data_IF_971389418880
#
_entry.id   IF_971389418880
#
_cell.length_a   1.000
_cell.length_b   1.000
_cell.length_c   1.000
_cell.angle_alpha   90.00
_cell.angle_beta   90.00
_cell.angle_gamma   90.00
#
_symmetry.space_group_name_H-M   'P 1'
#
loop_
_entity.id
_entity.type
_entity.pdbx_description
1 polymer ?
#
# COMPACT_ATOMS: atom_id res chain seq x y z
N UNK A 1 -12.13 -24.81 -41.76
CA UNK A 1 -11.00 -24.31 -40.96
C UNK A 1 -10.98 -22.70 -41.39
N UNK A 2 -12.75 -21.99 -41.26
CA UNK A 2 -12.82 -20.61 -41.08
C UNK A 2 -13.26 -20.13 -39.85
N UNK A 3 -13.89 -21.54 -38.84
CA UNK A 3 -14.35 -20.85 -37.82
C UNK A 3 -13.26 -20.69 -36.67
N UNK A 4 -11.86 -21.31 -37.01
CA UNK A 4 -10.24 -20.84 -35.67
C UNK A 4 -9.54 -19.35 -36.10
N UNK A 5 -10.50 -19.31 -37.17
CA UNK A 5 -9.68 -17.82 -37.43
C UNK A 5 -10.42 -16.76 -36.97
N UNK A 6 -11.51 -16.70 -36.98
CA UNK A 6 -12.33 -15.94 -35.49
C UNK A 6 -12.42 -16.26 -34.54
N UNK A 7 -12.27 -17.49 -34.06
CA UNK A 7 -11.88 -17.23 -32.24
C UNK A 7 -10.63 -16.73 -32.30
N UNK A 8 -9.67 -16.99 -33.19
CA UNK A 8 -8.19 -16.06 -32.77
C UNK A 8 -8.30 -14.29 -33.02
N UNK A 9 -9.01 -13.93 -33.94
CA UNK A 9 -9.25 -12.58 -33.99
C UNK A 9 -10.04 -12.28 -32.83
N UNK A 10 -10.88 -12.65 -32.59
CA UNK A 10 -11.58 -12.49 -31.14
C UNK A 10 -10.55 -11.97 -30.15
N UNK A 11 -10.00 -13.22 -29.75
CA UNK A 11 -9.41 -13.28 -28.54
C UNK A 11 -8.03 -12.15 -28.97
N UNK A 12 -7.48 -11.52 -30.29
CA UNK A 12 -6.20 -11.09 -29.95
C UNK A 12 -7.02 -9.41 -29.72
N UNK A 13 -8.56 -9.16 -30.56
CA UNK A 13 -9.70 -7.68 -29.73
C UNK A 13 -9.26 -7.83 -28.73
N UNK A 14 -9.60 -8.84 -28.21
CA UNK A 14 -9.63 -9.53 -26.32
C UNK A 14 -8.85 -8.93 -25.56
N UNK A 15 -7.31 -9.66 -25.75
CA UNK A 15 -5.79 -8.58 -25.54
C UNK A 15 -5.75 -7.12 -25.98
N UNK A 16 -6.20 -6.68 -26.98
CA UNK A 16 -5.83 -5.32 -26.91
C UNK A 16 -6.68 -4.67 -26.40
N UNK A 17 -8.04 -4.56 -26.29
CA UNK A 17 -8.89 -4.28 -25.49
C UNK A 17 -8.46 -4.04 -23.45
N UNK A 18 -7.93 -5.08 -23.46
CA UNK A 18 -7.28 -5.46 -22.01
C UNK A 18 -6.09 -4.79 -21.81
N UNK A 19 -5.12 -4.70 -22.94
CA UNK A 19 -3.96 -3.76 -23.21
C UNK A 19 -4.53 -1.87 -23.13
N UNK A 20 -5.34 -1.87 -22.91
CA UNK A 20 -6.00 -0.68 -23.21
C UNK A 20 -6.65 -0.18 -22.17
N UNK A 21 -7.10 -0.77 -21.45
CA UNK A 21 -7.77 -0.50 -20.07
C UNK A 21 -6.93 0.23 -19.08
N UNK A 22 -5.29 0.22 -19.19
CA UNK A 22 -5.02 1.16 -18.10
C UNK A 22 -4.29 2.19 -18.20
N UNK A 23 -5.26 2.41 -19.33
CA UNK A 23 -5.11 4.27 -19.24
C UNK A 23 -6.58 4.87 -18.85
N UNK A 24 -5.99 4.83 -17.69
CA UNK A 24 -7.25 5.70 -16.58
C UNK A 24 -6.82 6.99 -16.34
N UNK A 25 -7.74 8.08 -15.71
CA UNK A 25 -7.07 9.62 -15.47
C UNK A 25 -6.15 9.40 -14.17
N UNK A 26 -4.66 9.81 -14.71
CA UNK A 26 -3.81 9.64 -13.63
C UNK A 26 -3.77 11.18 -12.40
N UNK A 27 -3.57 11.08 -11.45
CA UNK A 27 -4.07 12.28 -10.44
C UNK A 27 -2.44 13.02 -9.98
N UNK A 28 -1.75 14.19 -10.67
CA UNK A 28 -0.51 14.61 -9.52
C UNK A 28 -1.23 15.24 -8.18
N UNK A 29 -0.22 15.55 -7.19
CA UNK A 29 -0.69 16.18 -5.80
C UNK A 29 0.17 17.32 -6.10
N UNK A 30 0.10 18.85 -6.17
CA UNK A 30 0.96 19.55 -6.12
C UNK A 30 0.85 20.27 -4.97
N UNK A 31 2.18 20.40 -4.10
CA UNK A 31 2.25 21.19 -2.74
C UNK A 31 2.77 22.54 -3.09
N UNK A 32 1.82 23.70 -2.65
CA UNK A 32 2.43 25.13 -2.59
C UNK A 32 2.30 25.40 -1.52
N UNK A 33 3.93 25.88 -1.20
CA UNK A 33 4.11 26.42 0.68
C UNK A 33 3.23 28.08 0.72
N UNK A 34 3.06 28.34 2.50
CA UNK A 34 2.81 29.56 2.34
C UNK A 34 3.48 30.71 2.33
N UNK A 35 3.52 31.82 1.49
CA UNK A 35 4.63 32.96 1.51
C UNK A 35 4.85 33.43 3.10
N UNK A 36 4.38 33.24 4.22
CA UNK A 36 5.31 33.62 5.48
C UNK A 36 5.95 32.39 6.19
N UNK A 37 7.34 32.94 6.75
CA UNK A 37 8.21 32.32 7.21
C UNK A 37 7.63 31.66 8.42
N UNK A 38 6.71 31.89 9.01
CA UNK A 38 5.66 31.39 9.91
C UNK A 38 4.97 29.91 9.74
N UNK A 39 4.33 29.99 8.31
CA UNK A 39 3.97 28.96 7.44
C UNK A 39 4.83 27.79 7.58
N UNK A 40 6.13 28.39 6.40
CA UNK A 40 7.24 27.61 6.27
C UNK A 40 8.00 26.82 7.42
N UNK A 41 7.77 27.52 8.35
CA UNK A 41 8.23 26.55 9.78
C UNK A 41 7.64 25.60 10.43
N UNK A 42 5.97 25.75 10.46
CA UNK A 42 5.10 24.92 10.44
C UNK A 42 5.08 23.65 9.72
N UNK A 43 5.66 24.03 8.34
CA UNK A 43 5.45 22.76 7.42
C UNK A 43 6.87 21.96 7.88
N UNK A 44 8.09 22.55 8.07
CA UNK A 44 8.95 21.68 8.78
C UNK A 44 8.40 20.68 9.91
N UNK A 45 7.49 21.32 10.62
CA UNK A 45 7.32 20.77 11.99
C UNK A 45 6.75 19.49 11.59
N UNK A 46 5.72 19.63 10.59
CA UNK A 46 5.18 18.37 10.01
C UNK A 46 5.49 17.57 9.18
N UNK A 47 6.70 18.26 8.36
CA UNK A 47 7.93 17.08 8.14
C UNK A 47 8.37 16.09 9.13
N UNK A 48 9.05 16.81 9.79
CA UNK A 48 9.23 15.88 11.40
C UNK A 48 8.56 15.14 11.97
N UNK A 49 7.04 15.38 12.44
CA UNK A 49 5.73 14.88 12.78
C UNK A 49 6.24 13.77 11.66
N UNK A 50 5.50 13.95 10.39
CA UNK A 50 5.52 12.71 8.94
C UNK A 50 7.01 11.58 9.34
N UNK A 51 8.13 11.75 9.85
CA UNK A 51 8.77 11.15 9.28
C UNK A 51 9.11 10.75 10.65
N UNK A 52 8.67 10.99 11.54
CA UNK A 52 8.44 10.42 13.27
C UNK A 52 7.14 9.34 12.92
N UNK A 53 5.95 9.44 12.60
CA UNK A 53 5.01 8.52 12.27
C UNK A 53 5.59 7.50 11.39
N UNK A 54 6.43 7.69 10.28
CA UNK A 54 6.74 6.50 9.04
C UNK A 54 7.36 6.31 10.11
N UNK A 55 8.38 6.49 10.98
CA UNK A 55 9.51 5.25 12.05
C UNK A 55 8.50 4.32 12.63
N UNK A 56 7.59 5.11 13.56
CA UNK A 56 6.85 4.43 14.22
C UNK A 56 5.65 2.90 13.76
N UNK A 57 5.43 3.33 12.39
CA UNK A 57 4.93 2.55 11.15
C UNK A 57 5.82 1.21 11.17
N UNK A 58 7.19 1.45 10.81
CA UNK A 58 8.00 0.82 10.27
C UNK A 58 8.64 -0.10 11.61
N UNK A 59 8.74 0.36 12.52
CA UNK A 59 8.77 -0.47 13.94
C UNK A 59 7.68 -1.23 13.94
N UNK A 60 6.49 -1.00 13.90
CA UNK A 60 5.06 -2.09 14.44
C UNK A 60 5.39 -2.76 13.08
N UNK A 61 5.63 -2.47 12.21
CA UNK A 61 5.37 -3.67 10.59
C UNK A 61 6.82 -4.80 11.31
N UNK A 62 8.42 -4.11 11.41
CA UNK A 62 8.91 -5.40 12.08
C UNK A 62 8.74 -6.18 13.25
N UNK A 63 7.88 -5.66 14.16
CA UNK A 63 7.61 -6.27 15.23
C UNK A 63 6.63 -7.37 14.97
N UNK A 64 5.68 -7.29 13.72
CA UNK A 64 4.23 -8.13 13.11
C UNK A 64 5.19 -9.28 12.86
N UNK A 65 6.03 -8.75 11.72
CA UNK A 65 6.81 -9.40 10.98
C UNK A 65 7.56 -10.43 12.14
N UNK A 66 8.06 -9.91 12.99
CA UNK A 66 9.35 -10.22 13.76
C UNK A 66 7.75 -11.63 14.96
N UNK A 67 7.10 -11.63 15.57
CA UNK A 67 5.71 -11.99 15.76
C UNK A 67 5.43 -13.23 14.89
N UNK A 68 4.68 -13.23 13.67
CA UNK A 68 4.29 -13.85 12.56
C UNK A 68 5.66 -14.91 12.16
N UNK A 69 7.23 -14.36 12.08
CA UNK A 69 8.12 -15.34 12.15
C UNK A 69 8.04 -16.20 12.98
N UNK A 70 7.91 -15.73 14.29
CA UNK A 70 7.74 -16.98 15.33
C UNK A 70 6.68 -17.46 15.45
N UNK A 71 5.44 -17.20 15.43
CA UNK A 71 4.34 -18.61 15.16
C UNK A 71 4.48 -19.15 13.83
N UNK A 72 5.26 -19.26 12.93
CA UNK A 72 5.32 -19.90 12.04
C UNK A 72 6.52 -20.76 12.32
N UNK A 73 7.46 -20.39 12.76
CA UNK A 73 8.57 -21.39 13.38
C UNK A 73 7.57 -22.53 14.56
N UNK A 74 6.92 -21.85 15.32
CA UNK A 74 6.00 -22.66 16.54
C UNK A 74 4.80 -23.22 16.21
N UNK A 75 4.68 -23.00 14.59
CA UNK A 75 3.57 -24.24 13.46
C UNK A 75 4.76 -24.88 12.94
N UNK A 76 5.71 -24.79 12.56
CA UNK A 76 6.53 -26.11 11.25
C UNK A 76 7.21 -26.89 13.04
N UNK A 77 7.18 -26.60 13.88
CA UNK A 77 7.67 -27.57 14.93
C UNK A 77 6.46 -27.80 15.54
N UNK A 78 4.67 -27.69 15.72
CA UNK A 78 3.52 -28.21 15.80
C UNK A 78 3.77 -29.62 14.69
N UNK A 79 3.72 -29.57 13.50
CA UNK A 79 3.98 -29.75 12.21
C UNK A 79 4.27 -31.29 12.54
N UNK A 80 5.87 -30.96 12.85
CA UNK A 80 7.08 -32.14 12.69
C UNK A 80 6.52 -33.56 13.35
N UNK A 81 6.38 -34.51 12.31
CA UNK A 81 6.37 -35.99 12.82
C UNK A 81 4.55 -36.13 12.62
N UNK A 82 3.64 -35.12 12.30
CA UNK A 82 2.25 -35.26 12.23
C UNK A 82 1.66 -35.12 10.56
N UNK A 83 1.55 -36.29 10.61
CA UNK A 83 0.05 -36.20 8.66
C UNK A 83 -0.19 -34.89 8.27
N UNK A 84 -0.39 -34.31 7.38
CA UNK A 84 -1.19 -32.93 6.68
C UNK A 84 -2.40 -33.08 7.36
N UNK A 85 -3.34 -33.81 7.46
CA UNK A 85 -4.78 -33.92 7.95
C UNK A 85 -4.79 -33.90 9.45
N UNK A 86 -3.78 -34.74 10.43
CA UNK A 86 -3.96 -34.28 11.49
C UNK A 86 -2.75 -33.06 12.12
N UNK A 87 -1.87 -32.20 11.45
CA UNK A 87 -1.53 -30.92 11.44
C UNK A 87 -2.68 -29.71 11.50
N UNK A 88 -3.38 -30.00 10.24
CA UNK A 88 -4.80 -29.10 10.23
C UNK A 88 -5.81 -29.08 11.87
N UNK A 89 -5.76 -30.16 12.29
CA UNK A 89 -7.17 -29.99 13.45
C UNK A 89 -5.93 -29.64 14.96
N UNK A 90 -4.37 -30.09 14.87
CA UNK A 90 -3.88 -29.78 16.01
C UNK A 90 -3.33 -28.89 16.00
N UNK A 91 -2.08 -28.18 15.12
CA UNK A 91 -1.69 -26.93 14.77
C UNK A 91 -2.20 -25.64 14.39
N UNK A 92 -2.22 -24.73 15.03
CA UNK A 92 -2.51 -23.47 14.74
C UNK A 92 -1.69 -22.75 13.50
N UNK A 93 -2.33 -22.19 11.97
CA UNK A 93 -1.72 -21.74 11.40
C UNK A 93 -1.87 -20.39 11.24
N UNK A 94 -0.50 -19.57 11.62
CA UNK A 94 -0.79 -18.27 11.89
C UNK A 94 -1.30 -17.26 10.35
N UNK A 95 -2.15 -16.46 10.62
CA UNK A 95 -2.93 -15.48 9.77
C UNK A 95 -1.69 -14.83 9.04
N UNK A 96 -1.52 -14.09 7.82
CA UNK A 96 -0.70 -13.28 7.70
C UNK A 96 -0.76 -11.68 7.88
N UNK A 97 -0.25 -10.92 8.36
CA UNK A 97 -0.12 -9.81 9.04
C UNK A 97 -0.89 -8.75 7.89
N UNK A 98 -2.16 -8.29 7.80
CA UNK A 98 -2.47 -7.15 6.79
C UNK A 98 -1.73 -5.78 7.24
N UNK A 99 -0.61 -5.06 6.28
CA UNK A 99 -0.08 -4.46 6.14
C UNK A 99 -0.70 -2.96 5.09
N UNK A 100 -1.95 -3.02 5.50
CA UNK A 100 -2.40 -1.55 5.12
C UNK A 100 -2.85 -0.24 5.48
N UNK A 101 -2.76 0.16 6.92
CA UNK A 101 -2.66 1.15 7.22
C UNK A 101 -2.19 2.51 7.89
N UNK A 102 -0.71 1.55 7.81
CA UNK A 102 0.28 2.77 8.08
C UNK A 102 1.13 4.05 7.65
N UNK A 103 1.49 3.84 5.97
CA UNK A 103 2.30 4.66 5.20
C UNK A 103 0.71 5.64 4.79
N UNK A 104 -0.26 5.00 4.06
CA UNK A 104 -1.55 6.00 4.21
C UNK A 104 -2.25 7.23 5.55
N UNK A 105 -1.92 6.58 6.54
CA UNK A 105 -2.30 7.55 7.97
C UNK A 105 -1.49 8.61 7.57
N UNK A 106 0.15 8.65 7.92
CA UNK A 106 1.25 9.43 8.00
C UNK A 106 1.03 10.50 6.98
N UNK A 107 0.54 10.14 5.42
CA UNK A 107 0.02 10.82 3.92
C UNK A 107 -0.53 11.92 4.50
N UNK A 108 -1.59 11.26 4.92
CA UNK A 108 -3.23 12.18 5.21
C UNK A 108 -2.82 13.39 6.43
N UNK A 109 -2.14 12.40 7.54
CA UNK A 109 -2.03 13.70 8.46
C UNK A 109 -0.80 14.75 7.94
N UNK A 110 -0.05 14.65 7.30
CA UNK A 110 0.96 15.40 6.78
C UNK A 110 0.06 16.73 5.69
N UNK A 111 -0.58 15.94 4.73
CA UNK A 111 -1.68 16.77 4.16
C UNK A 111 -2.40 17.73 4.93
N UNK A 112 -3.21 17.21 5.98
CA UNK A 112 -3.67 18.19 6.65
C UNK A 112 -3.21 18.94 7.76
N UNK A 113 -1.57 18.90 8.36
CA UNK A 113 -0.74 19.73 8.70
C UNK A 113 -0.32 20.56 7.52
N UNK A 114 0.28 20.39 6.48
CA UNK A 114 0.55 21.40 5.82
C UNK A 114 -0.92 22.47 4.97
N UNK A 115 -2.00 21.65 5.08
CA UNK A 115 -3.02 22.59 5.06
C UNK A 115 -3.43 23.74 5.98
N UNK A 116 -3.36 23.48 7.15
CA UNK A 116 -2.98 23.84 8.32
C UNK A 116 -2.47 25.27 8.40
N UNK A 117 -1.12 24.96 7.99
CA UNK A 117 0.01 25.86 7.96
C UNK A 117 -0.05 26.74 6.81
N UNK A 118 -1.21 26.66 6.08
CA UNK A 118 -1.72 27.84 5.16
C UNK A 118 -0.99 27.29 3.67
N UNK A 119 -0.43 26.31 3.84
CA UNK A 119 0.26 25.10 2.42
C UNK A 119 -1.03 24.98 1.56
N UNK A 120 -1.32 25.35 0.30
CA UNK A 120 -1.82 24.55 -0.76
C UNK A 120 -1.62 23.39 -1.10
N UNK A 121 -3.31 22.10 -1.44
CA UNK A 121 -2.47 20.87 -2.32
C UNK A 121 -3.68 21.29 -3.43
N UNK A 122 -3.06 20.58 -4.27
CA UNK A 122 -3.82 20.95 -5.51
C UNK A 122 -3.66 19.63 -6.26
N UNK A 123 -4.95 19.10 -6.68
CA UNK A 123 -5.29 17.84 -7.58
C UNK A 123 -5.52 17.94 -8.49
N UNK A 124 -3.96 17.82 -9.38
CA UNK A 124 -4.36 17.80 -10.80
C UNK A 124 -4.18 16.28 -11.72
N UNK A 125 -5.21 16.53 -12.33
CA UNK A 125 -6.17 15.67 -12.85
C UNK A 125 -4.60 15.80 -14.65
N UNK A 126 -4.09 15.05 -14.67
CA UNK A 126 -2.97 14.46 -15.78
C UNK A 126 -4.19 13.84 -16.63
N UNK A 127 -4.51 14.95 -17.48
CA UNK A 127 -4.79 14.34 -19.25
C UNK A 127 -3.94 14.42 -20.02
N UNK A 128 -3.72 12.71 -20.48
CA UNK A 128 -3.07 12.20 -21.24
C UNK A 128 -3.01 12.75 -22.69
#
# INVERSE_FOLDING_TARGET
MALFHNSLAALVLACLALALAGCGPSYTYRYSPPPSAHGMNCINSCSTQRNHCQQMARLQENSERALHQAEMRAYQYCKNGKSKKEARHSCYYPSYPSYTGSSYSCGNDYDSCYMACGGTIQRILNKD
#
